data_IF_747276013364
#
_entry.id   IF_747276013364
#
_cell.length_a   1.000
_cell.length_b   1.000
_cell.length_c   1.000
_cell.angle_alpha   90.00
_cell.angle_beta   90.00
_cell.angle_gamma   90.00
#
_symmetry.space_group_name_H-M   'P 1'
#
loop_
_entity.id
_entity.type
_entity.pdbx_description
1 polymer ?
#
# COMPACT_ATOMS: atom_id res chain seq x y z
N UNK A 1 17.74 -33.93 -10.66
CA UNK A 1 18.20 -32.51 -11.03
C UNK A 1 16.72 -31.23 -10.39
N UNK A 2 16.98 -30.88 -9.08
CA UNK A 2 17.29 -30.58 -7.81
C UNK A 2 16.50 -29.42 -7.69
N UNK A 3 15.76 -28.82 -6.87
CA UNK A 3 15.77 -27.69 -6.34
C UNK A 3 16.41 -26.41 -6.54
N UNK A 4 17.51 -26.27 -7.30
CA UNK A 4 18.04 -25.10 -7.26
C UNK A 4 17.76 -24.10 -8.83
N UNK A 5 16.74 -25.23 -9.46
CA UNK A 5 15.51 -24.84 -10.63
C UNK A 5 14.67 -24.21 -9.79
N UNK A 6 14.52 -23.87 -8.27
CA UNK A 6 13.13 -24.12 -7.71
C UNK A 6 12.74 -21.94 -7.25
N UNK A 7 14.38 -21.71 -7.03
CA UNK A 7 14.60 -20.61 -6.49
C UNK A 7 15.19 -19.34 -7.41
N UNK A 8 14.84 -19.28 -8.40
CA UNK A 8 15.06 -18.27 -9.67
C UNK A 8 13.94 -17.76 -10.32
N UNK A 9 12.92 -18.32 -10.25
CA UNK A 9 11.48 -17.81 -10.81
C UNK A 9 11.16 -17.24 -9.99
N UNK A 10 11.98 -16.50 -8.58
CA UNK A 10 11.50 -15.83 -7.87
C UNK A 10 11.43 -13.85 -7.62
N UNK A 11 13.17 -13.85 -8.98
CA UNK A 11 13.94 -12.66 -9.00
C UNK A 11 13.27 -11.61 -10.03
N UNK A 12 13.01 -12.44 -11.14
CA UNK A 12 12.40 -11.70 -12.69
C UNK A 12 11.29 -10.61 -12.46
N UNK A 13 10.39 -11.50 -11.38
CA UNK A 13 8.81 -10.78 -11.06
C UNK A 13 8.71 -10.02 -10.24
N UNK A 14 9.90 -10.23 -8.98
CA UNK A 14 9.72 -8.70 -8.00
C UNK A 14 10.71 -7.86 -8.72
N UNK A 15 11.90 -7.93 -9.75
CA UNK A 15 12.44 -6.71 -10.05
C UNK A 15 11.63 -5.55 -10.65
N UNK A 16 10.26 -6.00 -11.99
CA UNK A 16 10.04 -4.56 -12.39
C UNK A 16 8.70 -4.09 -11.18
N UNK A 17 8.59 -5.02 -10.17
CA UNK A 17 7.59 -3.79 -9.06
C UNK A 17 8.61 -3.04 -8.27
N UNK A 18 9.70 -2.79 -7.58
CA UNK A 18 10.96 -2.36 -6.44
C UNK A 18 11.42 -1.40 -7.17
N UNK A 19 11.19 -0.61 -8.70
CA UNK A 19 11.91 0.46 -8.75
C UNK A 19 11.45 1.15 -8.45
N UNK A 20 9.71 1.94 -7.89
CA UNK A 20 9.37 2.97 -7.74
C UNK A 20 9.19 3.25 -6.31
N UNK A 21 9.85 2.51 -5.12
CA UNK A 21 9.61 3.00 -4.00
C UNK A 21 10.60 3.11 -2.90
N UNK A 22 11.64 4.05 -3.58
CA UNK A 22 12.64 4.61 -2.17
C UNK A 22 13.64 5.41 -3.54
N UNK A 23 13.70 6.51 -3.08
CA UNK A 23 14.62 7.51 -3.15
C UNK A 23 14.06 9.39 -3.88
N UNK A 24 13.00 9.55 -3.08
CA UNK A 24 12.18 10.40 -2.69
C UNK A 24 13.21 10.88 -1.50
N UNK A 25 14.11 11.58 -1.12
CA UNK A 25 15.30 12.14 -0.23
C UNK A 25 15.96 12.74 -0.58
N UNK A 26 15.70 14.48 -0.86
CA UNK A 26 16.86 15.21 -0.75
C UNK A 26 18.00 14.84 -1.75
N UNK A 27 17.74 14.84 -3.22
CA UNK A 27 18.74 15.82 -4.02
C UNK A 27 18.54 17.19 -4.95
N UNK A 28 18.81 18.41 -4.35
CA UNK A 28 19.13 18.99 -5.13
C UNK A 28 19.86 18.80 -6.22
N UNK A 29 19.39 18.37 -7.40
CA UNK A 29 19.70 18.10 -8.37
C UNK A 29 19.23 18.46 -9.92
N UNK A 30 19.40 18.60 -10.80
CA UNK A 30 18.62 18.69 -11.91
C UNK A 30 17.72 18.02 -12.50
N UNK A 31 16.08 18.08 -12.88
CA UNK A 31 15.67 17.04 -12.55
C UNK A 31 16.11 16.25 -14.09
N UNK A 32 16.53 16.87 -15.09
CA UNK A 32 17.15 16.47 -16.29
C UNK A 32 17.91 15.09 -16.18
N UNK A 33 19.03 15.30 -15.12
CA UNK A 33 20.05 14.70 -14.75
C UNK A 33 19.36 13.42 -13.74
N UNK A 34 18.52 13.48 -12.99
CA UNK A 34 17.94 12.89 -11.98
C UNK A 34 17.30 11.61 -12.78
N UNK A 35 16.41 12.23 -13.85
CA UNK A 35 15.78 11.33 -14.63
C UNK A 35 16.47 10.46 -15.98
N UNK A 36 17.69 11.05 -16.54
CA UNK A 36 18.82 10.29 -17.22
C UNK A 36 19.52 9.40 -16.52
N UNK A 37 19.53 9.78 -15.36
CA UNK A 37 20.33 8.94 -13.98
C UNK A 37 19.33 7.29 -14.00
N UNK A 38 18.19 7.45 -13.96
CA UNK A 38 17.17 6.82 -13.83
C UNK A 38 16.95 5.81 -15.32
N UNK A 39 17.10 6.30 -16.32
CA UNK A 39 17.03 5.99 -17.62
C UNK A 39 18.43 5.06 -17.49
N UNK A 40 19.47 5.04 -17.38
CA UNK A 40 21.21 4.72 -17.50
C UNK A 40 21.11 3.35 -16.76
N UNK A 41 20.75 3.41 -15.22
CA UNK A 41 20.07 2.55 -14.79
C UNK A 41 19.38 0.93 -14.43
N UNK A 42 17.85 1.50 -15.23
CA UNK A 42 16.92 0.73 -16.15
C UNK A 42 17.30 0.13 -16.97
N UNK A 43 18.74 1.07 -18.20
CA UNK A 43 19.00 0.30 -19.19
C UNK A 43 20.30 -0.71 -18.88
N UNK A 44 20.48 -0.33 -17.75
CA UNK A 44 22.11 -1.39 -17.38
C UNK A 44 21.79 -2.56 -16.81
N UNK A 45 20.57 -2.65 -15.78
CA UNK A 45 19.91 -3.74 -15.18
C UNK A 45 18.88 -4.71 -16.79
N UNK A 46 18.68 -4.01 -17.70
CA UNK A 46 18.50 -4.71 -18.96
C UNK A 46 18.93 -5.71 -19.45
N UNK A 47 20.39 -4.75 -19.69
CA UNK A 47 21.16 -5.41 -20.70
C UNK A 47 21.65 -6.50 -20.01
N UNK A 48 22.06 -6.87 -18.29
CA UNK A 48 22.46 -7.63 -17.78
C UNK A 48 21.44 -8.77 -18.06
N UNK A 49 20.48 -8.93 -17.74
CA UNK A 49 18.92 -9.84 -18.01
C UNK A 49 19.19 -10.26 -19.35
N UNK A 50 19.38 -9.39 -20.29
CA UNK A 50 19.32 -9.73 -21.50
C UNK A 50 20.96 -10.67 -22.25
N UNK A 51 21.77 -10.37 -21.47
CA UNK A 51 22.92 -11.65 -21.25
C UNK A 51 22.61 -12.85 -20.78
N UNK A 52 22.34 -12.48 -19.37
CA UNK A 52 22.49 -13.84 -18.60
C UNK A 52 21.21 -14.16 -19.54
N UNK A 53 20.06 -14.09 -20.35
CA UNK A 53 18.84 -14.69 -20.93
C UNK A 53 19.22 -15.98 -22.16
N UNK A 54 20.65 -14.65 -22.78
CA UNK A 54 21.07 -15.10 -23.84
C UNK A 54 22.02 -16.42 -23.87
N UNK A 55 23.06 -16.46 -22.60
CA UNK A 55 23.84 -17.31 -22.15
C UNK A 55 23.40 -18.31 -22.25
N UNK A 56 21.94 -18.55 -21.88
CA UNK A 56 21.61 -20.05 -21.55
C UNK A 56 20.65 -20.53 -22.27
N UNK A 57 19.91 -19.62 -23.50
CA UNK A 57 19.64 -20.11 -24.95
C UNK A 57 20.83 -20.84 -25.34
N UNK A 58 21.95 -20.25 -25.53
CA UNK A 58 22.95 -20.76 -26.32
C UNK A 58 23.61 -22.02 -25.22
N UNK A 59 23.56 -22.31 -24.08
CA UNK A 59 23.80 -23.68 -23.61
C UNK A 59 23.06 -24.25 -23.97
N UNK A 60 21.34 -23.82 -24.48
CA UNK A 60 20.45 -25.33 -25.31
C UNK A 60 20.70 -25.18 -26.48
N UNK A 61 21.91 -25.05 -27.43
CA UNK A 61 21.83 -25.20 -28.36
C UNK A 61 21.19 -24.69 -29.27
N UNK A 62 20.32 -23.44 -29.13
CA UNK A 62 19.47 -22.60 -30.06
C UNK A 62 20.80 -21.31 -30.61
N UNK A 63 20.23 -20.94 -32.10
CA UNK A 63 20.84 -19.82 -32.59
C UNK A 63 21.03 -18.44 -32.09
N UNK A 64 21.99 -17.73 -31.29
CA UNK A 64 21.18 -16.78 -30.17
C UNK A 64 22.03 -15.48 -31.29
N UNK A 65 22.95 -15.53 -32.41
CA UNK A 65 23.48 -14.51 -33.32
C UNK A 65 22.29 -13.04 -33.63
N UNK A 66 21.23 -13.17 -34.04
CA UNK A 66 20.56 -12.41 -33.88
C UNK A 66 20.29 -11.26 -32.76
N UNK A 67 20.19 -12.06 -31.60
CA UNK A 67 19.87 -11.58 -29.85
C UNK A 67 20.71 -10.79 -29.73
N UNK A 68 22.27 -11.45 -29.94
CA UNK A 68 23.68 -10.93 -29.26
C UNK A 68 24.08 -9.43 -30.07
N UNK A 69 23.45 -9.32 -31.50
CA UNK A 69 23.54 -8.31 -32.34
C UNK A 69 22.76 -6.97 -31.74
N UNK A 70 21.37 -7.58 -31.15
CA UNK A 70 20.58 -6.45 -30.54
C UNK A 70 21.10 -6.05 -29.24
N UNK A 71 21.69 -7.23 -28.58
CA UNK A 71 22.43 -6.68 -26.86
C UNK A 71 23.15 -6.11 -27.36
N UNK A 72 25.04 -6.23 -28.43
CA UNK A 72 25.54 -5.22 -29.04
C UNK A 72 24.93 -3.70 -29.35
N UNK A 73 23.86 -3.56 -29.89
CA UNK A 73 23.55 -2.24 -30.11
C UNK A 73 23.41 -1.58 -29.35
N UNK A 74 22.29 -2.23 -28.12
CA UNK A 74 22.29 -1.70 -26.86
C UNK A 74 23.28 -1.48 -25.89
N UNK A 75 24.18 -1.92 -25.78
CA UNK A 75 25.97 -1.68 -25.35
C UNK A 75 26.24 -0.73 -25.90
N UNK A 76 25.99 -0.44 -27.11
CA UNK A 76 26.94 0.67 -27.73
C UNK A 76 25.81 2.02 -27.58
N UNK A 77 24.69 1.69 -27.37
CA UNK A 77 23.80 2.95 -27.27
C UNK A 77 23.83 3.27 -25.79
N UNK A 78 23.65 2.14 -24.80
CA UNK A 78 23.76 2.98 -23.38
C UNK A 78 25.77 3.27 -22.83
N UNK A 79 26.58 3.06 -23.70
CA UNK A 79 28.10 3.62 -23.19
C UNK A 79 27.54 4.63 -24.12
N UNK A 80 26.82 5.33 -24.75
CA UNK A 80 26.78 6.38 -25.61
C UNK A 80 26.04 7.41 -24.55
N UNK A 81 25.03 7.03 -24.17
CA UNK A 81 23.95 7.55 -22.80
C UNK A 81 24.66 8.40 -21.79
N UNK A 82 26.21 6.83 -21.32
CA UNK A 82 27.15 7.47 -20.15
C UNK A 82 27.69 8.51 -20.23
N UNK A 83 28.14 8.24 -21.68
CA UNK A 83 28.98 9.54 -22.09
C UNK A 83 28.62 11.08 -21.93
N UNK A 84 27.25 11.04 -22.84
CA UNK A 84 25.97 12.00 -22.87
C UNK A 84 26.16 12.61 -21.49
N UNK A 85 26.46 11.56 -20.54
CA UNK A 85 25.60 12.27 -19.04
C UNK A 85 26.67 12.85 -18.12
N UNK A 86 28.23 12.23 -18.86
CA UNK A 86 29.23 12.62 -17.91
C UNK A 86 29.29 14.07 -19.02
N UNK A 87 29.17 14.46 -19.63
CA UNK A 87 29.36 15.70 -20.55
C UNK A 87 28.24 16.42 -20.30
N UNK A 88 27.33 16.30 -19.38
CA UNK A 88 26.21 16.90 -18.84
C UNK A 88 24.60 16.97 -19.64
N UNK A 89 24.92 16.46 -21.20
CA UNK A 89 23.55 16.33 -21.87
C UNK A 89 22.80 15.34 -21.25
N UNK A 90 21.93 15.47 -20.43
CA UNK A 90 20.98 14.92 -19.89
C UNK A 90 19.73 14.31 -20.80
N UNK A 91 19.15 15.20 -21.88
CA UNK A 91 18.40 14.98 -22.42
C UNK A 91 18.34 13.85 -23.44
N UNK A 92 19.64 14.15 -24.15
CA UNK A 92 20.37 12.68 -24.94
C UNK A 92 20.48 11.72 -24.43
N UNK A 93 20.89 11.55 -23.10
CA UNK A 93 21.53 10.10 -22.36
C UNK A 93 20.75 9.81 -21.81
N UNK A 94 19.28 10.34 -21.73
CA UNK A 94 17.90 9.51 -21.48
C UNK A 94 17.50 9.26 -22.89
N UNK A 95 17.58 9.66 -23.91
CA UNK A 95 17.06 9.66 -24.90
C UNK A 95 17.96 8.09 -25.31
N UNK A 96 18.82 8.13 -25.44
CA UNK A 96 19.79 7.26 -25.93
C UNK A 96 20.01 5.98 -24.87
N UNK A 97 19.42 6.06 -23.66
CA UNK A 97 19.27 4.85 -22.48
C UNK A 97 17.92 4.13 -22.86
N UNK A 98 16.89 4.97 -23.79
CA UNK A 98 15.79 4.38 -23.85
C UNK A 98 15.81 3.80 -24.97
N UNK A 99 16.44 4.15 -26.22
CA UNK A 99 16.66 3.22 -27.09
C UNK A 99 17.47 2.31 -26.64
N UNK A 100 18.62 2.17 -26.01
CA UNK A 100 18.93 0.86 -25.56
C UNK A 100 18.22 0.28 -24.22
N UNK A 101 17.35 0.42 -24.00
CA UNK A 101 16.52 -0.53 -22.91
C UNK A 101 15.52 -1.23 -24.14
N UNK A 102 15.15 -0.55 -25.46
CA UNK A 102 14.60 -0.82 -26.50
C UNK A 102 15.17 -2.17 -27.61
N UNK A 103 16.43 -1.63 -27.59
CA UNK A 103 16.99 -2.93 -27.89
C UNK A 103 17.60 -4.30 -27.45
N UNK A 104 17.48 -4.02 -25.99
CA UNK A 104 17.21 -5.12 -25.26
C UNK A 104 16.09 -5.62 -24.52
N UNK A 105 14.82 -4.77 -25.13
CA UNK A 105 13.72 -5.59 -24.98
C UNK A 105 13.09 -6.43 -26.47
N UNK A 106 13.78 -6.28 -27.02
CA UNK A 106 13.83 -6.79 -29.12
C UNK A 106 14.76 -7.72 -28.86
N UNK A 107 16.05 -8.27 -28.03
CA UNK A 107 16.59 -9.46 -27.86
C UNK A 107 16.29 -9.66 -27.01
N UNK A 108 15.42 -10.03 -25.97
CA UNK A 108 14.63 -10.50 -24.64
C UNK A 108 13.24 -11.10 -25.82
N UNK A 109 12.57 -10.50 -26.97
CA UNK A 109 11.77 -10.79 -27.79
C UNK A 109 11.98 -12.03 -28.32
N UNK A 110 10.85 -13.32 -28.15
CA UNK A 110 11.16 -14.19 -28.97
C UNK A 110 12.30 -15.00 -28.31
N UNK A 111 12.45 -15.46 -27.18
CA UNK A 111 13.41 -16.28 -26.09
C UNK A 111 12.38 -17.41 -25.58
N UNK A 112 11.59 -17.72 -26.79
CA UNK A 112 10.75 -19.28 -26.93
C UNK A 112 9.21 -19.29 -26.63
N UNK A 113 8.67 -20.51 -27.47
CA UNK A 113 7.60 -20.32 -26.50
C UNK A 113 6.75 -20.17 -25.49
N UNK A 114 5.48 -19.65 -25.01
CA UNK A 114 5.25 -19.39 -23.98
C UNK A 114 4.43 -21.15 -23.70
N UNK A 115 5.08 -21.85 -23.36
CA UNK A 115 5.01 -23.52 -22.47
C UNK A 115 3.46 -23.25 -21.94
N UNK A 116 2.41 -23.88 -22.89
CA UNK A 116 0.57 -24.26 -22.07
C UNK A 116 1.06 -24.08 -20.90
N UNK A 117 2.03 -24.62 -20.25
CA UNK A 117 2.44 -24.46 -18.64
C UNK A 117 2.73 -23.23 -18.12
N UNK A 118 3.41 -22.34 -18.91
CA UNK A 118 3.78 -20.87 -18.34
C UNK A 118 2.71 -19.89 -18.76
N UNK A 119 2.17 -20.29 -19.83
CA UNK A 119 0.82 -19.31 -20.62
C UNK A 119 -0.39 -19.70 -19.22
N UNK A 120 -0.69 -20.68 -19.03
CA UNK A 120 -1.66 -21.07 -17.84
C UNK A 120 -1.29 -20.38 -16.73
N UNK A 121 -0.11 -20.48 -16.29
CA UNK A 121 0.35 -19.80 -15.66
C UNK A 121 0.26 -18.54 -15.14
N UNK A 122 0.56 -17.33 -16.06
CA UNK A 122 0.15 -16.12 -16.14
C UNK A 122 -1.29 -16.11 -16.36
N UNK A 123 -2.16 -16.89 -16.95
CA UNK A 123 -3.81 -16.38 -17.18
C UNK A 123 -3.93 -16.81 -15.75
N UNK A 124 -3.49 -18.25 -15.21
CA UNK A 124 -4.31 -18.36 -13.71
C UNK A 124 -3.84 -17.28 -12.54
N UNK A 125 -2.62 -16.47 -12.58
CA UNK A 125 -1.88 -15.53 -11.71
C UNK A 125 -2.96 -14.54 -11.90
N UNK A 126 -2.95 -13.60 -12.86
CA UNK A 126 -3.65 -12.79 -13.17
C UNK A 126 -5.36 -12.62 -13.27
N UNK A 127 -6.16 -14.07 -13.42
CA UNK A 127 -7.58 -14.48 -12.96
C UNK A 127 -7.75 -14.19 -11.26
N UNK A 128 -6.67 -14.65 -10.67
CA UNK A 128 -6.49 -14.75 -9.28
C UNK A 128 -7.07 -13.39 -9.00
N UNK A 129 -5.81 -12.41 -9.45
CA UNK A 129 -5.85 -11.30 -9.06
C UNK A 129 -6.68 -10.30 -9.43
N UNK A 130 -7.18 -10.65 -10.59
CA UNK A 130 -8.64 -9.61 -10.73
C UNK A 130 -9.95 -10.42 -9.94
N UNK A 131 -10.05 -11.46 -9.82
CA UNK A 131 -10.53 -11.79 -8.63
C UNK A 131 -10.19 -11.55 -6.72
N UNK A 132 -9.57 -11.38 -6.80
CA UNK A 132 -8.92 -10.58 -5.41
C UNK A 132 -9.02 -9.12 -5.23
N UNK A 133 -9.07 -8.63 -6.68
CA UNK A 133 -10.18 -7.15 -6.77
C UNK A 133 -11.01 -7.14 -6.90
N UNK A 134 -11.57 -8.18 -7.14
CA UNK A 134 -13.32 -8.25 -7.16
C UNK A 134 -14.19 -8.23 -6.10
N UNK A 135 -13.47 -8.86 -5.26
CA UNK A 135 -14.10 -9.35 -3.75
C UNK A 135 -13.69 -7.87 -2.87
N UNK A 136 -12.64 -7.10 -3.26
CA UNK A 136 -12.17 -6.49 -2.41
C UNK A 136 -13.22 -4.75 -2.83
N UNK A 137 -13.73 -4.86 -4.08
CA UNK A 137 -14.67 -4.03 -4.57
C UNK A 137 -16.08 -4.29 -3.61
N UNK A 138 -16.16 -5.45 -3.87
CA UNK A 138 -17.42 -6.22 -2.93
C UNK A 138 -17.43 -5.79 -1.48
N UNK A 139 -16.12 -5.94 -1.02
CA UNK A 139 -16.32 -5.54 0.65
C UNK A 139 -16.31 -4.17 0.71
N UNK A 140 -15.67 -3.31 -0.44
CA UNK A 140 -15.79 -1.47 0.07
C UNK A 140 -17.63 -1.10 -0.41
N UNK A 141 -18.19 -1.75 -1.43
CA UNK A 141 -19.62 -1.63 -1.52
C UNK A 141 -20.71 -1.94 -0.68
N UNK A 142 -20.19 -3.27 0.13
CA UNK A 142 -20.68 -3.88 1.16
C UNK A 142 -20.43 -2.76 2.83
N UNK A 143 -19.36 -2.10 2.94
CA UNK A 143 -19.01 -1.04 3.96
C UNK A 143 -19.78 0.22 3.59
N UNK A 144 -19.84 0.36 2.36
CA UNK A 144 -20.67 1.83 2.23
C UNK A 144 -22.04 1.68 2.34
N UNK A 145 -22.77 0.43 1.96
CA UNK A 145 -24.43 0.10 2.14
C UNK A 145 -24.52 0.43 3.31
N UNK A 146 -23.45 -0.53 4.11
CA UNK A 146 -23.77 0.04 5.80
C UNK A 146 -23.73 1.14 6.55
N UNK A 147 -23.03 1.95 5.83
CA UNK A 147 -22.72 3.23 6.64
C UNK A 147 -24.09 4.78 6.36
N UNK A 148 -24.18 4.66 7.52
CA UNK A 148 -25.26 5.62 7.70
C UNK A 148 -25.55 6.72 7.86
N UNK A 149 -24.02 7.47 8.01
CA UNK A 149 -23.66 8.99 8.20
C UNK A 149 -22.53 9.79 7.51
N UNK A 150 -22.29 8.83 5.99
CA UNK A 150 -21.08 9.13 5.66
C UNK A 150 -21.75 10.27 4.77
N UNK A 151 -20.77 11.46 4.02
CA UNK A 151 -21.09 12.42 3.02
C UNK A 151 -21.66 11.60 1.68
N UNK A 152 -22.68 12.05 1.39
CA UNK A 152 -23.00 11.51 0.30
C UNK A 152 -21.99 11.78 -0.93
N UNK A 153 -21.60 12.94 -1.31
CA UNK A 153 -20.97 13.47 -2.71
C UNK A 153 -19.52 12.62 -2.00
N UNK A 154 -18.92 12.37 -1.27
CA UNK A 154 -17.72 11.78 -1.52
C UNK A 154 -17.73 10.01 -1.29
N UNK A 155 -19.23 9.74 -1.19
CA UNK A 155 -19.47 7.99 -1.28
C UNK A 155 -20.21 7.82 -2.68
N UNK A 156 -20.57 9.01 -3.61
CA UNK A 156 -20.56 8.77 -4.97
C UNK A 156 -19.64 9.02 -5.35
N UNK A 157 -18.97 9.86 -5.67
CA UNK A 157 -17.53 9.97 -6.50
C UNK A 157 -16.58 8.82 -6.27
N UNK A 158 -16.58 8.00 -4.85
CA UNK A 158 -15.79 6.65 -4.61
C UNK A 158 -16.46 5.37 -5.28
N UNK A 159 -18.10 5.26 -5.35
CA UNK A 159 -18.83 4.62 -5.84
C UNK A 159 -18.76 4.33 -7.21
N UNK A 160 -18.52 5.78 -8.24
CA UNK A 160 -17.78 6.04 -9.70
C UNK A 160 -16.39 5.23 -9.87
N UNK A 161 -15.78 5.90 -8.77
CA UNK A 161 -14.54 5.11 -8.93
C UNK A 161 -13.98 3.74 -8.66
N UNK A 162 -15.31 2.67 -7.93
CA UNK A 162 -15.62 1.59 -8.01
C UNK A 162 -16.25 0.86 -9.58
N UNK A 163 -16.95 1.49 -9.70
CA UNK A 163 -17.95 1.32 -10.73
C UNK A 163 -16.44 1.41 -12.33
N UNK A 164 -16.09 2.63 -12.29
CA UNK A 164 -14.69 2.42 -13.43
C UNK A 164 -13.52 1.43 -12.84
N UNK A 165 -13.32 0.78 -11.84
CA UNK A 165 -12.10 0.01 -11.23
C UNK A 165 -13.19 -1.53 -12.02
N UNK A 166 -14.05 -1.39 -11.37
CA UNK A 166 -14.97 -2.92 -11.80
C UNK A 166 -14.66 -2.68 -13.81
N UNK A 167 -15.06 -2.19 -14.01
CA UNK A 167 -15.12 -1.88 -16.04
C UNK A 167 -13.53 -2.46 -16.42
N UNK A 168 -12.65 -1.82 -15.53
CA UNK A 168 -11.54 -2.15 -15.98
C UNK A 168 -10.90 -3.65 -15.98
N UNK A 169 -11.03 -4.40 -14.74
CA UNK A 169 -11.09 -5.30 -14.44
C UNK A 169 -12.04 -6.72 -15.22
N UNK A 170 -13.55 -5.85 -15.84
CA UNK A 170 -13.82 -6.82 -16.69
C UNK A 170 -13.58 -6.62 -18.15
N UNK A 171 -12.85 -5.94 -18.43
CA UNK A 171 -11.76 -5.50 -19.34
C UNK A 171 -10.34 -5.85 -19.65
N UNK A 172 -9.85 -6.58 -18.76
CA UNK A 172 -8.55 -7.64 -18.31
C UNK A 172 -9.31 -9.11 -18.61
N UNK A 173 -10.00 -9.37 -17.75
CA UNK A 173 -10.48 -10.28 -17.85
C UNK A 173 -10.86 -10.96 -19.12
N UNK A 174 -11.38 -10.31 -20.51
CA UNK A 174 -11.86 -10.17 -21.61
C UNK A 174 -10.23 -10.48 -22.19
N UNK A 175 -10.02 -9.32 -21.48
CA UNK A 175 -8.27 -9.74 -22.91
C UNK A 175 -7.72 -10.92 -22.28
N UNK A 176 -7.22 -11.42 -20.74
CA UNK A 176 -6.70 -12.69 -20.76
C UNK A 176 -7.96 -13.92 -21.73
N UNK A 177 -9.11 -13.47 -21.49
CA UNK A 177 -10.16 -14.31 -22.45
C UNK A 177 -9.52 -14.81 -24.10
N UNK A 178 -8.91 -13.58 -24.72
CA UNK A 178 -8.88 -13.87 -25.86
C UNK A 178 -7.46 -14.20 -26.01
N UNK A 179 -7.03 -14.10 -25.22
CA UNK A 179 -5.49 -14.86 -25.61
C UNK A 179 -3.81 -14.25 -24.61
N UNK A 180 -3.19 -15.22 -24.12
CA UNK A 180 -1.83 -14.34 -23.19
C UNK A 180 -0.81 -13.81 -24.05
N UNK A 181 -1.02 -13.81 -25.22
CA UNK A 181 -0.08 -12.86 -25.94
C UNK A 181 -0.42 -11.13 -25.58
N UNK A 182 -1.94 -10.92 -25.10
CA UNK A 182 -2.18 -9.96 -24.55
C UNK A 182 -1.78 -9.47 -22.93
N UNK A 183 -1.75 -10.48 -22.26
CA UNK A 183 -1.16 -10.63 -20.39
C UNK A 183 -0.83 -8.89 -20.03
N UNK A 184 0.30 -8.47 -20.99
CA UNK A 184 0.77 -7.68 -20.45
C UNK A 184 -0.49 -6.13 -20.58
N UNK A 185 -1.56 -6.30 -21.04
CA UNK A 185 -2.56 -5.06 -21.61
C UNK A 185 -3.64 -5.60 -20.23
N UNK A 186 -3.64 -6.85 -20.14
CA UNK A 186 -4.68 -7.39 -18.85
C UNK A 186 -3.92 -6.92 -17.36
N UNK A 187 -2.30 -7.06 -17.37
CA UNK A 187 -1.99 -6.50 -16.33
C UNK A 187 -1.69 -5.02 -15.53
N UNK A 188 -2.21 -4.26 -17.10
CA UNK A 188 -1.78 -2.53 -17.28
C UNK A 188 -3.52 -2.43 -16.55
N UNK A 189 -4.20 -3.16 -17.17
CA UNK A 189 -6.21 -2.54 -16.79
C UNK A 189 -5.93 -2.95 -15.63
N UNK A 190 -5.77 -4.02 -15.04
CA UNK A 190 -5.46 -4.47 -13.13
C UNK A 190 -4.93 -3.16 -12.53
N UNK A 191 -3.64 -2.57 -13.34
CA UNK A 191 -2.90 -1.88 -12.34
C UNK A 191 -3.98 -0.49 -12.52
N UNK A 192 -4.79 -0.37 -13.38
CA UNK A 192 -5.73 0.86 -13.28
C UNK A 192 -6.21 0.83 -12.37
N UNK A 193 -7.09 -0.40 -12.67
CA UNK A 193 -8.15 -0.45 -11.45
C UNK A 193 -7.62 -0.26 -10.07
N UNK A 194 -6.76 -1.03 -9.59
CA UNK A 194 -6.21 -0.69 -8.42
C UNK A 194 -5.90 0.62 -7.66
N UNK A 195 -5.56 1.11 -8.67
CA UNK A 195 -5.12 2.95 -8.89
C UNK A 195 -6.69 3.59 -8.22
N UNK A 196 -8.05 3.13 -9.20
CA UNK A 196 -9.56 3.77 -9.15
C UNK A 196 -9.56 3.15 -7.55
N UNK A 197 -9.41 2.07 -7.11
CA UNK A 197 -9.93 1.39 -5.84
C UNK A 197 -9.05 2.14 -4.71
N UNK A 198 -7.64 2.62 -4.98
CA UNK A 198 -6.84 3.51 -3.83
C UNK A 198 -7.39 4.59 -3.98
N UNK A 199 -8.42 5.48 -4.81
CA UNK A 199 -9.42 6.25 -4.74
C UNK A 199 -10.00 6.45 -4.15
N UNK A 200 -10.69 5.49 -3.91
CA UNK A 200 -11.77 5.16 -3.87
C UNK A 200 -11.75 5.33 -2.26
N UNK A 201 -11.23 3.90 -2.06
CA UNK A 201 -10.60 4.22 -0.38
C UNK A 201 -10.39 5.23 -0.16
N UNK A 202 -9.68 6.27 -0.20
CA UNK A 202 -8.76 7.69 -0.13
C UNK A 202 -10.58 8.61 0.44
N UNK A 203 -11.21 8.93 -0.84
CA UNK A 203 -12.52 9.23 -0.76
C UNK A 203 -13.34 9.15 0.64
N UNK A 204 -13.75 7.62 0.54
CA UNK A 204 -14.09 6.91 1.83
C UNK A 204 -13.48 7.52 3.25
N UNK A 205 -12.46 7.13 3.81
CA UNK A 205 -11.57 7.81 4.37
C UNK A 205 -11.79 9.20 4.84
N UNK A 206 -11.84 10.15 3.85
CA UNK A 206 -12.30 11.78 3.93
C UNK A 206 -14.00 11.57 4.49
N UNK A 207 -14.58 10.77 3.84
CA UNK A 207 -15.63 10.81 4.16
C UNK A 207 -16.49 10.26 5.66
N UNK A 208 -15.81 9.48 6.25
CA UNK A 208 -15.70 9.29 7.91
C UNK A 208 -14.93 9.92 8.37
N UNK A 209 -13.77 11.18 8.40
CA UNK A 209 -13.54 11.82 8.98
C UNK A 209 -13.90 12.50 10.35
N UNK A 210 -15.14 13.36 9.51
CA UNK A 210 -15.67 14.15 10.77
C UNK A 210 -16.93 13.32 11.42
N UNK A 211 -18.12 11.98 10.47
CA UNK A 211 -18.64 11.28 11.49
C UNK A 211 -17.81 10.63 12.88
N UNK A 212 -16.69 9.81 12.32
CA UNK A 212 -15.70 9.48 13.30
C UNK A 212 -15.33 10.36 14.67
N UNK A 213 -15.08 11.63 14.07
CA UNK A 213 -14.61 12.84 15.12
C UNK A 213 -15.42 12.34 15.91
N UNK A 214 -16.67 12.80 15.78
CA UNK A 214 -17.93 13.31 16.17
C UNK A 214 -18.55 11.84 17.10
N UNK A 215 -18.51 10.63 16.66
CA UNK A 215 -18.65 9.84 17.79
C UNK A 215 -17.68 9.11 18.66
N UNK A 216 -16.12 9.58 18.19
CA UNK A 216 -15.25 10.14 19.80
C UNK A 216 -15.76 10.64 20.17
N UNK A 217 -16.10 12.04 20.08
CA UNK A 217 -16.43 13.10 21.17
C UNK A 217 -17.59 12.66 22.36
N UNK A 218 -18.42 12.19 21.28
CA UNK A 218 -19.82 11.91 22.39
C UNK A 218 -19.25 10.51 23.39
N UNK A 219 -18.12 9.73 22.39
CA UNK A 219 -17.49 8.91 23.82
C UNK A 219 -16.76 9.26 24.65
N UNK A 220 -15.96 10.23 24.82
CA UNK A 220 -15.63 11.18 25.31
C UNK A 220 -16.42 11.64 26.36
N UNK A 221 -17.03 12.59 26.44
CA UNK A 221 -18.70 13.01 26.97
C UNK A 221 -18.95 11.79 27.61
N UNK A 222 -19.12 10.78 27.42
CA UNK A 222 -19.68 9.68 28.18
C UNK A 222 -18.76 9.20 29.29
N UNK A 223 -17.43 9.35 28.95
CA UNK A 223 -16.16 8.70 29.94
C UNK A 223 -15.91 10.41 30.80
N UNK A 224 -16.20 11.42 30.57
CA UNK A 224 -16.22 12.22 31.33
C UNK A 224 -18.06 12.25 32.55
N UNK A 225 -18.65 11.83 31.86
CA UNK A 225 -19.81 11.66 33.07
C UNK A 225 -19.47 10.70 33.94
N UNK A 226 -19.41 9.52 33.46
CA UNK A 226 -18.45 8.38 34.21
C UNK A 226 -17.89 8.46 35.07
N UNK A 227 -16.78 9.15 35.08
CA UNK A 227 -15.56 9.77 36.03
C UNK A 227 -16.27 10.45 36.93
N UNK A 228 -16.86 11.56 36.82
CA UNK A 228 -17.77 12.54 37.74
C UNK A 228 -18.50 11.61 38.88
N UNK A 229 -19.34 10.62 38.19
CA UNK A 229 -20.15 9.96 38.78
C UNK A 229 -19.01 9.24 39.88
N UNK A 230 -18.15 9.10 39.51
CA UNK A 230 -17.16 7.75 40.50
C UNK A 230 -16.40 8.52 41.15
N UNK A 231 -16.04 9.70 41.13
CA UNK A 231 -15.65 10.97 41.70
C UNK A 231 -16.90 11.16 43.44
N UNK A 232 -18.10 11.24 42.96
CA UNK A 232 -19.16 11.45 43.23
C UNK A 232 -19.06 10.21 44.46
N UNK A 233 -18.93 8.43 43.93
CA UNK A 233 -19.14 7.83 44.98
C UNK A 233 -17.53 7.99 45.56
N UNK A 234 -16.57 7.94 45.32
CA UNK A 234 -15.25 7.99 46.36
C UNK A 234 -15.44 8.85 47.16
N UNK A 235 -15.65 10.25 47.08
CA UNK A 235 -16.60 11.17 48.60
C UNK A 235 -17.39 10.60 49.93
N UNK A 236 -18.86 10.17 49.02
CA UNK A 236 -19.25 9.26 49.73
C UNK A 236 -19.03 8.31 50.44
N UNK A 237 -17.98 7.42 50.11
CA UNK A 237 -16.84 6.16 50.71
C UNK A 237 -16.18 6.72 51.70
N UNK A 238 -15.65 7.89 51.29
CA UNK A 238 -14.89 9.26 52.36
C UNK A 238 -16.15 9.08 53.86
N UNK A 239 -17.04 9.59 53.58
CA UNK A 239 -17.96 9.80 54.52
C UNK A 239 -18.56 8.63 55.26
N UNK A 240 -18.30 7.29 55.17
CA UNK A 240 -18.77 5.96 55.06
C UNK A 240 -17.48 5.33 56.22
N UNK A 241 -16.15 6.25 55.76
CA UNK A 241 -15.23 5.80 56.89
C UNK A 241 -14.26 4.39 56.38
N UNK A 242 -14.04 4.87 55.00
CA UNK A 242 -13.44 4.11 54.00
C UNK A 242 -11.99 4.21 54.69
N UNK A 243 -10.89 3.45 54.51
CA UNK A 243 -9.73 3.22 54.64
C UNK A 243 -9.07 4.61 53.91
N UNK A 244 -8.37 5.48 54.25
CA UNK A 244 -8.11 6.55 53.54
C UNK A 244 -6.72 5.97 52.22
N UNK A 245 -5.85 4.75 52.68
CA UNK A 245 -5.36 3.94 51.67
C UNK A 245 -5.88 3.94 50.54
N UNK A 246 -7.29 3.31 50.56
CA UNK A 246 -7.96 2.66 49.53
C UNK A 246 -9.07 4.02 48.82
N UNK A 247 -8.81 4.97 49.51
CA UNK A 247 -9.67 5.97 48.43
C UNK A 247 -8.25 6.90 47.83
N UNK A 248 -7.50 6.83 48.51
CA UNK A 248 -6.01 7.20 47.66
C UNK A 248 -6.23 6.64 46.88
N UNK A 249 -5.98 4.84 46.68
CA UNK A 249 -5.49 4.40 45.29
C UNK A 249 -6.59 4.73 43.90
N UNK A 250 -8.39 4.86 44.79
CA UNK A 250 -9.32 4.97 43.90
C UNK A 250 -8.86 6.18 43.04
N UNK A 251 -8.77 7.49 43.88
CA UNK A 251 -8.46 9.39 43.46
C UNK A 251 -7.04 8.55 42.28
N UNK A 252 -6.03 8.33 42.80
CA UNK A 252 -4.87 8.04 41.53
C UNK A 252 -5.37 7.39 40.16
N UNK A 253 -6.17 6.13 40.31
CA UNK A 253 -6.62 5.40 38.76
C UNK A 253 -7.61 6.80 38.52
N UNK A 254 -8.69 7.30 39.12
CA UNK A 254 -9.40 8.32 38.54
C UNK A 254 -8.77 9.71 37.84
N UNK A 255 -7.87 10.07 38.55
CA UNK A 255 -6.28 11.18 38.01
C UNK A 255 -6.23 11.09 36.54
N UNK A 256 -5.34 9.50 36.40
CA UNK A 256 -4.68 8.62 35.31
C UNK A 256 -6.01 9.00 34.27
N UNK A 257 -6.79 8.46 34.52
CA UNK A 257 -8.40 8.49 33.37
C UNK A 257 -8.45 9.92 33.17
N UNK A 258 -8.74 10.41 33.96
CA UNK A 258 -8.91 12.27 33.73
C UNK A 258 -7.66 12.75 32.54
N UNK A 259 -6.24 12.21 32.99
CA UNK A 259 -5.52 12.57 32.09
C UNK A 259 -5.53 12.49 30.65
N UNK A 260 -5.60 10.29 30.91
CA UNK A 260 -5.85 10.38 29.38
C UNK A 260 -7.16 10.51 28.40
N UNK A 261 -8.01 10.85 28.81
CA UNK A 261 -9.56 11.48 28.68
C UNK A 261 -8.94 13.15 27.65
N UNK A 262 -8.28 13.59 28.72
CA UNK A 262 -7.48 15.11 28.09
C UNK A 262 -6.60 15.26 27.54
N UNK A 263 -5.72 14.11 27.24
CA UNK A 263 -4.94 13.69 26.25
C UNK A 263 -5.43 13.00 24.82
N UNK A 264 -6.90 12.52 24.96
CA UNK A 264 -7.59 11.79 23.81
C UNK A 264 -8.22 13.21 23.40
N UNK A 265 -8.60 14.03 24.03
CA UNK A 265 -9.11 15.55 23.49
C UNK A 265 -8.15 16.05 22.47
N UNK A 266 -7.28 16.62 23.07
CA UNK A 266 -5.90 17.30 22.30
C UNK A 266 -5.93 16.32 21.15
N UNK A 267 -5.54 15.56 21.39
CA UNK A 267 -5.20 14.25 20.03
C UNK A 267 -6.31 14.15 18.94
N UNK A 268 -7.72 14.05 19.45
CA UNK A 268 -8.95 14.61 18.23
C UNK A 268 -8.28 16.43 17.25
N UNK A 269 -7.98 17.06 18.25
CA UNK A 269 -7.99 18.12 17.87
C UNK A 269 -6.56 18.46 17.08
N UNK A 270 -5.67 17.83 17.25
CA UNK A 270 -4.53 17.41 16.30
C UNK A 270 -4.99 16.75 14.95
N UNK A 271 -6.18 15.82 15.11
CA UNK A 271 -6.32 14.85 13.97
C UNK A 271 -5.55 13.64 13.95
N UNK A 272 -4.71 13.26 15.08
CA UNK A 272 -4.45 11.36 15.50
C UNK A 272 -5.60 10.95 16.41
N UNK A 273 -7.07 10.69 15.64
CA UNK A 273 -7.84 9.73 16.01
C UNK A 273 -7.11 8.51 16.47
N UNK A 274 -5.86 8.14 15.40
CA UNK A 274 -5.59 6.49 16.48
C UNK A 274 -5.15 6.74 17.65
N UNK A 275 -4.22 7.46 17.79
CA UNK A 275 -4.00 7.64 19.24
C UNK A 275 -4.76 7.68 20.35
N UNK A 276 -5.83 8.65 19.76
CA UNK A 276 -7.44 9.03 20.48
C UNK A 276 -8.07 8.00 21.35
N UNK A 277 -7.76 7.22 19.82
CA UNK A 277 -8.64 5.45 20.96
C UNK A 277 -7.92 5.02 21.97
N UNK A 278 -6.84 5.07 21.49
CA UNK A 278 -5.85 4.25 22.73
C UNK A 278 -5.74 4.44 23.93
N UNK A 279 -6.12 6.04 23.91
CA UNK A 279 -5.99 6.61 25.22
C UNK A 279 -7.21 6.34 25.73
N UNK A 280 -8.31 6.75 24.95
CA UNK A 280 -9.72 6.29 25.57
C UNK A 280 -10.10 4.88 26.03
N UNK A 281 -9.56 3.96 25.17
CA UNK A 281 -9.13 2.57 25.65
C UNK A 281 -8.89 2.22 27.43
N UNK A 282 -7.59 3.10 26.98
CA UNK A 282 -6.87 2.72 28.61
C UNK A 282 -7.73 3.51 29.71
N UNK A 283 -8.14 4.94 29.36
CA UNK A 283 -8.92 5.29 30.94
C UNK A 283 -10.15 4.20 30.95
N UNK A 284 -10.91 3.86 29.92
CA UNK A 284 -12.19 3.06 29.93
C UNK A 284 -11.92 2.26 31.14
N UNK A 285 -10.56 1.23 30.74
CA UNK A 285 -9.83 0.22 31.42
C UNK A 285 -9.81 0.46 33.22
N UNK A 286 -9.03 1.65 33.56
CA UNK A 286 -8.48 2.28 34.58
C UNK A 286 -10.09 2.48 34.99
N UNK A 287 -10.53 3.32 34.49
CA UNK A 287 -12.34 3.53 34.63
C UNK A 287 -13.05 2.12 35.24
N UNK A 288 -12.87 1.09 34.57
CA UNK A 288 -13.16 -0.20 35.31
C UNK A 288 -12.63 -0.77 36.29
N UNK A 289 -11.17 -0.49 36.53
CA UNK A 289 -10.62 -1.25 37.80
C UNK A 289 -11.07 -0.26 38.94
N UNK A 290 -11.18 1.09 38.88
CA UNK A 290 -11.68 1.89 39.78
C UNK A 290 -13.21 1.72 40.18
N UNK A 291 -14.27 1.49 39.31
CA UNK A 291 -15.12 0.95 39.65
C UNK A 291 -15.60 -0.89 40.23
N UNK A 292 -14.48 -1.46 39.72
CA UNK A 292 -14.34 -2.53 40.72
C UNK A 292 -13.79 -2.32 42.29
N UNK A 293 -12.80 -1.86 42.32
CA UNK A 293 -12.47 -1.10 43.87
C UNK A 293 -13.48 -0.85 44.49
N UNK A 294 -14.02 0.28 43.82
CA UNK A 294 -15.22 1.03 44.88
C UNK A 294 -16.34 -0.43 44.67
N UNK A 295 -16.78 -1.33 43.96
CA UNK A 295 -17.29 -1.97 44.38
C UNK A 295 -17.47 -3.09 45.50
N UNK A 296 -16.31 -3.17 45.66
CA UNK A 296 -15.43 -3.96 47.08
C UNK A 296 -15.55 -3.56 48.28
N UNK A 297 -16.13 -1.93 48.15
CA UNK A 297 -16.01 -1.23 49.25
C UNK A 297 -17.60 -1.00 49.88
N UNK A 298 -18.43 -1.80 48.83
CA UNK A 298 -20.19 -1.73 49.52
C UNK A 298 -19.83 -2.71 50.34
N UNK A 299 -20.90 -2.53 51.58
CA UNK A 299 -20.95 -3.42 52.18
C UNK A 299 -22.11 -4.37 51.60
#
# INVERSE_FOLDING_TARGET
MSIRKRMLSLFIIVLVLTVCVNHVLGVQGNPAQTKAKIFIDVAEKAGSIAVELTERIQASGEDTAPRLRLIDEGNTLLDTAKDAYNKGEYDRAAADARLAQTKYREAMRGLGPVTPQREENVKERLTEAIQRARERIKRIRDIIASSTETREELVKKASENLDQAEQLLKDAESIISSGVQNASEAARKLAQAEKKMSLAFTLLKQASKEPNKHRVEAYIDRLEKQLSRLRDWVERLGKRGVKEDRLTQIKTLLEEAENLIKSAEAKITSDNLAEALADIERANEIMRQATKLIRSQRP
#
